data_IF_170484011221
#
_entry.id   IF_170484011221
#
_cell.length_a   1.000
_cell.length_b   1.000
_cell.length_c   1.000
_cell.angle_alpha   90.00
_cell.angle_beta   90.00
_cell.angle_gamma   90.00
#
_symmetry.space_group_name_H-M   'P 1'
#
loop_
_entity.id
_entity.type
_entity.pdbx_description
1 polymer ?
#
# COMPACT_ATOMS: atom_id res chain seq x y z
N UNK A 1 -21.25 -8.41 25.39
CA UNK A 1 -19.76 -8.51 25.30
C UNK A 1 -18.91 -7.37 24.97
N UNK A 2 -18.57 -6.58 25.81
CA UNK A 2 -17.98 -4.97 25.04
C UNK A 2 -16.82 -5.44 24.05
N UNK A 3 -16.56 -4.95 23.45
CA UNK A 3 -15.05 -5.02 22.56
C UNK A 3 -14.47 -4.15 23.10
N UNK A 4 -13.57 -4.36 23.81
CA UNK A 4 -12.44 -3.27 24.25
C UNK A 4 -11.52 -3.57 23.03
N UNK A 5 -11.36 -2.33 22.75
CA UNK A 5 -10.07 -1.56 21.50
C UNK A 5 -9.25 -1.93 22.50
N UNK A 6 -7.92 -2.38 21.63
CA UNK A 6 -6.75 -2.56 22.31
C UNK A 6 -5.85 -1.43 22.00
N UNK A 7 -5.78 -1.04 23.56
CA UNK A 7 -4.59 -0.02 24.13
C UNK A 7 -3.72 0.57 22.76
N UNK A 8 -4.19 1.82 22.42
CA UNK A 8 -4.26 2.50 20.86
C UNK A 8 -2.24 2.94 20.50
N UNK A 9 -1.93 1.41 20.13
CA UNK A 9 -0.39 1.75 19.70
C UNK A 9 -0.67 2.55 17.85
N UNK A 10 -0.82 3.66 17.80
CA UNK A 10 -0.73 4.13 16.77
C UNK A 10 0.83 4.30 15.63
N UNK A 11 2.01 3.82 16.29
CA UNK A 11 2.90 3.93 15.68
C UNK A 11 3.89 5.09 15.29
N UNK A 12 3.39 6.06 16.41
CA UNK A 12 3.35 7.48 15.97
C UNK A 12 5.37 7.66 16.64
N UNK A 13 5.79 6.31 17.32
CA UNK A 13 7.15 6.60 17.15
C UNK A 13 8.17 7.60 16.75
N UNK A 14 8.12 7.26 15.57
CA UNK A 14 9.06 7.86 14.15
C UNK A 14 9.11 9.25 14.32
N UNK A 15 8.10 10.30 14.67
CA UNK A 15 7.79 11.65 14.74
C UNK A 15 8.50 11.95 15.81
N UNK A 16 9.07 13.34 15.63
CA UNK A 16 9.47 14.13 16.92
C UNK A 16 8.89 14.57 18.03
N UNK A 17 8.80 14.98 19.24
CA UNK A 17 7.94 14.73 20.50
C UNK A 17 7.17 15.71 20.11
N UNK A 18 7.56 16.93 19.80
CA UNK A 18 6.33 18.60 19.47
C UNK A 18 5.22 17.92 18.83
N UNK A 19 5.83 16.82 17.37
CA UNK A 19 4.66 16.50 16.28
C UNK A 19 3.96 14.83 16.92
N UNK A 20 4.74 14.01 17.52
CA UNK A 20 3.97 13.58 18.67
C UNK A 20 2.39 14.14 19.60
N UNK A 21 2.92 15.05 20.10
CA UNK A 21 2.24 15.60 20.89
C UNK A 21 0.89 16.01 20.20
N UNK A 22 1.24 16.89 19.34
CA UNK A 22 0.19 17.27 17.80
C UNK A 22 -0.76 16.27 17.89
N UNK A 23 -0.15 15.36 16.98
CA UNK A 23 -1.16 13.84 16.32
C UNK A 23 -2.08 13.65 17.62
N UNK A 24 -1.42 13.30 19.08
CA UNK A 24 -2.39 12.92 20.16
C UNK A 24 -3.56 13.94 20.41
N UNK A 25 -3.06 15.51 20.13
CA UNK A 25 -4.35 16.51 20.47
C UNK A 25 -5.71 15.75 19.22
N UNK A 26 -4.88 16.25 18.04
CA UNK A 26 -5.60 16.31 17.18
C UNK A 26 -6.48 14.56 17.01
N UNK A 27 -6.24 13.55 18.10
CA UNK A 27 -6.91 12.51 18.03
C UNK A 27 -7.72 12.31 19.17
N UNK A 28 -7.70 13.60 19.99
CA UNK A 28 -8.47 14.10 21.57
C UNK A 28 -9.55 15.21 20.93
N UNK A 29 -8.74 16.11 20.88
CA UNK A 29 -9.34 17.79 20.47
C UNK A 29 -9.41 18.43 19.19
N UNK A 30 -9.93 17.45 18.03
CA UNK A 30 -9.40 18.09 16.38
C UNK A 30 -9.45 19.47 17.11
N UNK A 31 -10.26 20.02 17.10
CA UNK A 31 -10.78 21.95 17.04
C UNK A 31 -9.73 22.24 17.40
N UNK A 32 -8.92 22.22 18.59
CA UNK A 32 -7.87 22.90 19.23
C UNK A 32 -6.42 23.39 18.36
N UNK A 33 -6.90 22.54 17.22
CA UNK A 33 -5.29 21.85 16.12
C UNK A 33 -5.54 22.32 14.72
N UNK A 34 -4.66 22.85 14.10
CA UNK A 34 -4.50 22.93 12.77
C UNK A 34 -4.49 21.90 11.86
N UNK A 35 -5.96 21.41 11.69
CA UNK A 35 -5.74 20.33 10.84
C UNK A 35 -5.58 19.69 9.47
N UNK A 36 -5.01 21.17 8.62
CA UNK A 36 -4.59 21.19 7.25
C UNK A 36 -3.27 20.82 7.89
N UNK A 37 -2.16 21.43 8.93
CA UNK A 37 -0.87 20.63 9.41
C UNK A 37 -0.79 19.40 9.59
N UNK A 38 -2.08 19.00 10.43
CA UNK A 38 -1.77 17.51 10.93
C UNK A 38 -1.88 16.66 9.28
N UNK A 39 -2.85 16.80 8.48
CA UNK A 39 -3.14 15.93 7.37
C UNK A 39 -1.51 15.94 6.56
N UNK A 40 -1.05 17.55 6.24
CA UNK A 40 0.42 17.04 5.74
C UNK A 40 1.32 16.37 6.69
N UNK A 41 1.43 16.43 7.63
CA UNK A 41 2.32 15.80 8.81
C UNK A 41 2.12 13.90 8.42
N UNK A 42 1.05 13.73 8.35
CA UNK A 42 0.74 12.67 8.40
C UNK A 42 0.97 12.05 6.99
N UNK A 43 0.59 12.84 5.49
CA UNK A 43 1.14 12.49 4.40
C UNK A 43 2.22 12.37 4.35
N UNK A 44 2.83 13.62 4.71
CA UNK A 44 4.90 13.43 4.18
C UNK A 44 5.47 12.70 4.98
N UNK A 45 4.73 11.81 5.90
CA UNK A 45 5.40 10.93 7.28
C UNK A 45 5.13 9.46 6.15
N UNK A 46 3.69 9.41 5.87
CA UNK A 46 3.53 8.05 5.38
C UNK A 46 4.14 7.88 4.12
N UNK A 47 4.30 8.92 2.83
CA UNK A 47 6.02 8.52 2.18
C UNK A 47 7.16 8.14 2.48
N UNK A 48 7.46 8.42 3.37
CA UNK A 48 8.75 8.20 4.04
C UNK A 48 9.34 7.07 5.23
N UNK A 49 8.13 6.48 5.92
CA UNK A 49 7.71 5.68 6.64
C UNK A 49 6.59 4.43 6.48
N UNK A 50 7.52 3.44 5.78
CA UNK A 50 6.68 2.32 5.62
C UNK A 50 5.90 1.46 6.31
N UNK A 51 6.70 1.78 8.10
CA UNK A 51 5.90 1.46 9.24
C UNK A 51 4.68 2.13 8.97
N UNK A 52 5.01 3.26 9.28
CA UNK A 52 3.86 4.37 9.78
C UNK A 52 2.61 4.52 8.30
N UNK A 53 3.18 4.09 6.88
CA UNK A 53 2.04 4.31 6.13
C UNK A 53 0.96 2.66 6.23
N UNK A 54 1.35 2.05 6.92
CA UNK A 54 -0.07 1.21 7.47
C UNK A 54 -0.94 1.26 8.36
N UNK A 55 -0.36 2.08 9.52
CA UNK A 55 -1.02 2.48 10.31
C UNK A 55 -2.07 3.50 9.95
N UNK A 56 -1.46 4.55 9.27
CA UNK A 56 -1.69 6.01 9.24
C UNK A 56 -3.31 5.98 8.58
N UNK A 57 -3.59 4.71 7.74
CA UNK A 57 -5.43 4.71 8.05
C UNK A 57 -5.76 4.81 8.93
N UNK A 58 -5.48 4.20 10.16
CA UNK A 58 -6.70 4.24 11.46
C UNK A 58 -6.28 5.73 12.35
N UNK A 59 -5.34 6.08 12.34
CA UNK A 59 -4.99 7.83 12.59
C UNK A 59 -5.87 8.69 11.56
N UNK A 60 -5.84 8.39 10.49
CA UNK A 60 -6.77 9.71 9.61
C UNK A 60 -8.56 9.30 10.20
N UNK A 61 -8.84 7.83 9.78
CA UNK A 61 -10.22 7.99 10.58
C UNK A 61 -10.60 7.92 12.25
N UNK A 62 -9.72 8.19 12.85
CA UNK A 62 -9.90 8.29 14.72
C UNK A 62 -10.07 9.78 14.25
N UNK A 63 -9.31 10.54 13.54
CA UNK A 63 -9.32 11.78 13.47
C UNK A 63 -10.64 12.58 12.97
N UNK A 64 -11.01 12.11 11.64
CA UNK A 64 -12.19 12.35 11.52
C UNK A 64 -13.62 11.85 12.19
N UNK A 65 -13.16 11.02 12.65
CA UNK A 65 -14.60 10.58 14.26
C UNK A 65 -14.61 11.21 15.00
N UNK A 66 -13.24 11.95 15.29
CA UNK A 66 -13.32 13.16 16.75
C UNK A 66 -14.27 13.89 16.17
N UNK A 67 -13.65 14.92 14.93
CA UNK A 67 -14.09 15.40 14.16
C UNK A 67 -15.46 15.94 13.90
N UNK A 68 -16.48 14.91 13.79
CA UNK A 68 -17.39 14.79 13.01
C UNK A 68 -18.12 14.64 14.40
N UNK A 69 -17.68 14.04 15.44
CA UNK A 69 -18.21 14.34 16.80
C UNK A 69 -18.48 15.21 17.34
N UNK A 70 -17.25 16.12 17.32
CA UNK A 70 -17.53 17.26 17.82
C UNK A 70 -17.62 18.67 17.83
N UNK A 71 -17.99 18.75 16.26
CA UNK A 71 -18.66 19.80 15.53
C UNK A 71 -19.40 19.57 14.22
N UNK A 72 -19.80 18.16 14.24
CA UNK A 72 -19.77 17.91 12.94
C UNK A 72 -19.08 17.82 11.84
N UNK A 73 -18.03 18.11 11.41
CA UNK A 73 -17.33 19.15 10.54
C UNK A 73 -16.69 18.34 9.54
N UNK A 74 -16.22 18.37 8.93
CA UNK A 74 -15.01 17.37 7.51
C UNK A 74 -13.71 18.03 7.35
N UNK A 75 -13.39 19.27 8.13
CA UNK A 75 -11.99 20.03 7.34
C UNK A 75 -11.27 19.16 7.49
N UNK A 76 -10.46 18.46 8.44
CA UNK A 76 -9.47 17.20 7.90
C UNK A 76 -9.63 16.15 7.43
N UNK A 77 -10.63 15.81 7.08
CA UNK A 77 -10.81 14.71 5.93
C UNK A 77 -10.83 15.34 4.34
N UNK A 78 -11.55 16.61 4.32
CA UNK A 78 -11.39 17.32 2.97
C UNK A 78 -9.92 17.57 2.69
N UNK A 79 -9.19 18.35 3.82
CA UNK A 79 -7.25 18.25 3.24
C UNK A 79 -6.72 17.33 3.39
N UNK A 80 -6.89 16.20 3.55
CA UNK A 80 -6.89 14.83 3.72
C UNK A 80 -6.67 14.24 1.94
N UNK A 81 -7.80 14.34 2.24
CA UNK A 81 -8.16 13.92 0.39
C UNK A 81 -7.51 14.65 -0.60
N UNK A 82 -7.85 16.11 -0.46
CA UNK A 82 -7.04 17.18 -1.54
C UNK A 82 -5.64 16.81 -1.44
N UNK A 83 -4.76 16.80 -0.51
CA UNK A 83 -2.86 16.55 -0.25
C UNK A 83 -3.08 15.44 -1.04
N UNK A 84 -3.96 13.82 -0.94
CA UNK A 84 -3.78 12.89 -1.19
C UNK A 84 -3.89 13.01 -2.52
N UNK A 85 -5.17 14.04 -3.11
CA UNK A 85 -5.12 13.63 -4.73
C UNK A 85 -3.98 14.65 -5.40
N UNK A 86 -3.03 15.55 -4.75
CA UNK A 86 -1.73 15.81 -5.50
C UNK A 86 -0.79 15.15 -5.31
N UNK A 87 -0.47 14.34 -4.71
CA UNK A 87 0.24 13.29 -4.51
C UNK A 87 -0.11 12.42 -5.55
N UNK A 88 -1.19 12.08 -5.91
CA UNK A 88 -1.81 10.81 -6.83
C UNK A 88 -1.61 11.18 -8.30
N UNK A 89 -1.78 12.72 -8.41
CA UNK A 89 -1.21 13.25 -9.70
C UNK A 89 0.41 13.25 -10.18
N UNK A 90 1.04 13.25 -9.19
CA UNK A 90 2.46 13.63 -9.34
C UNK A 90 3.26 12.18 -9.16
N UNK A 91 2.33 10.62 -9.08
CA UNK A 91 2.80 9.35 -8.69
C UNK A 91 3.64 8.80 -9.87
N UNK A 92 3.71 9.34 -11.26
CA UNK A 92 4.41 8.64 -12.27
C UNK A 92 6.14 9.34 -11.84
N UNK A 93 5.91 10.93 -11.80
CA UNK A 93 7.37 11.11 -11.42
C UNK A 93 7.54 10.65 -9.70
N UNK A 94 7.17 10.62 -8.87
CA UNK A 94 7.10 9.59 -7.64
C UNK A 94 8.15 8.61 -7.65
N UNK A 95 7.38 7.67 -8.52
CA UNK A 95 8.02 6.16 -9.00
C UNK A 95 8.98 6.34 -9.37
N UNK A 96 9.35 7.58 -10.31
CA UNK A 96 10.58 7.86 -11.21
C UNK A 96 12.05 7.92 -10.03
N UNK A 97 11.41 8.69 -9.48
CA UNK A 97 11.94 9.23 -8.41
C UNK A 97 12.88 8.66 -7.36
N UNK A 98 11.71 7.55 -6.57
CA UNK A 98 11.96 6.89 -5.53
C UNK A 98 11.09 5.97 -5.62
N UNK A 99 11.01 4.43 -5.92
CA UNK A 99 10.17 3.45 -5.84
C UNK A 99 9.92 3.01 -4.28
N UNK A 100 11.21 3.53 -3.66
CA UNK A 100 10.51 3.30 -2.05
C UNK A 100 9.20 4.60 -1.86
N UNK A 101 9.64 5.69 -2.45
CA UNK A 101 8.05 6.30 -2.06
C UNK A 101 7.09 6.25 -2.42
N UNK A 102 6.93 5.50 -3.80
CA UNK A 102 5.81 4.99 -4.60
C UNK A 102 5.05 4.30 -3.97
N UNK A 103 6.11 3.20 -3.64
CA UNK A 103 5.31 1.95 -2.53
C UNK A 103 4.87 2.34 -1.33
N UNK A 104 4.99 3.26 -0.53
CA UNK A 104 4.44 3.58 0.87
C UNK A 104 3.59 4.73 0.44
N UNK A 105 3.32 5.32 -0.89
CA UNK A 105 2.42 6.36 -1.16
C UNK A 105 0.85 4.72 -1.62
N UNK A 106 1.15 4.12 -2.52
CA UNK A 106 0.53 2.99 -2.76
C UNK A 106 -0.08 2.41 -1.43
N UNK A 107 0.58 2.18 -0.22
CA UNK A 107 0.53 1.60 0.53
C UNK A 107 -0.31 2.43 1.57
N UNK A 108 -0.15 3.87 1.33
CA UNK A 108 -0.74 5.16 2.00
C UNK A 108 -2.74 4.78 1.77
N UNK A 109 -2.61 4.98 0.49
CA UNK A 109 -4.10 4.91 -0.35
C UNK A 109 -4.68 4.16 -0.15
N UNK A 110 -3.96 3.02 -0.21
CA UNK A 110 -4.95 1.56 0.10
C UNK A 110 -5.50 1.64 1.61
N UNK A 111 -4.59 2.18 2.64
CA UNK A 111 -4.74 2.50 3.91
C UNK A 111 -5.73 3.28 4.32
N UNK A 112 -5.84 4.39 3.53
CA UNK A 112 -7.14 5.15 3.69
C UNK A 112 -8.38 4.78 3.23
N UNK A 113 -8.51 3.77 2.05
CA UNK A 113 -9.58 3.16 1.08
C UNK A 113 -9.99 2.04 2.26
N UNK A 114 -9.39 1.47 3.03
CA UNK A 114 -9.48 0.54 4.12
C UNK A 114 -10.05 1.11 5.31
N UNK A 115 -9.57 1.74 5.89
CA UNK A 115 -10.24 2.86 7.30
C UNK A 115 -11.06 3.54 7.14
N UNK A 116 -10.84 4.58 5.89
CA UNK A 116 -11.84 5.93 5.78
C UNK A 116 -13.16 5.63 5.46
N UNK A 117 -14.27 5.14 5.84
CA UNK A 117 -15.49 4.95 5.47
C UNK A 117 -16.51 5.62 5.82
N UNK A 118 -16.88 6.40 5.11
CA UNK A 118 -18.27 7.20 5.60
C UNK A 118 -19.90 6.50 5.95
N UNK A 119 -20.39 6.64 6.98
CA UNK A 119 -21.60 5.60 7.30
C UNK A 119 -21.01 3.99 6.92
N UNK A 120 -20.31 3.63 7.42
CA UNK A 120 -19.58 1.61 7.35
C UNK A 120 -19.28 1.95 5.92
N UNK A 121 -19.46 2.72 4.69
CA UNK A 121 -19.58 2.23 3.12
C UNK A 121 -17.69 2.93 2.87
N UNK A 122 -16.76 2.33 2.15
CA UNK A 122 -15.87 2.70 1.47
C UNK A 122 -15.93 4.20 0.95
N UNK A 123 -14.99 5.05 0.84
CA UNK A 123 -15.19 6.06 0.10
C UNK A 123 -14.69 5.71 -1.37
N UNK A 124 -16.15 5.61 -2.20
CA UNK A 124 -16.14 6.11 -4.01
C UNK A 124 -15.24 6.62 -4.32
N UNK A 125 -14.84 7.97 -3.60
CA UNK A 125 -13.87 8.47 -4.76
C UNK A 125 -12.33 7.90 -4.53
N UNK A 126 -12.14 7.08 -3.69
CA UNK A 126 -10.86 6.24 -3.99
C UNK A 126 -10.58 5.53 -4.24
N UNK A 127 -11.79 4.74 -4.78
CA UNK A 127 -12.15 3.10 -5.50
C UNK A 127 -11.32 3.54 -6.80
N UNK A 128 -11.14 4.51 -7.68
CA UNK A 128 -10.39 4.77 -8.86
C UNK A 128 -9.00 4.98 -8.71
N UNK A 129 -8.87 6.10 -8.06
CA UNK A 129 -7.34 6.25 -7.91
C UNK A 129 -6.65 4.80 -7.22
N UNK A 130 -7.50 4.15 -5.99
CA UNK A 130 -6.69 2.39 -5.64
C UNK A 130 -6.29 1.79 -6.70
N UNK A 131 -7.13 1.46 -7.75
CA UNK A 131 -7.03 0.41 -9.26
C UNK A 131 -6.29 1.22 -9.90
N UNK A 132 -5.81 2.47 -9.82
CA UNK A 132 -5.14 3.12 -10.91
C UNK A 132 -3.70 2.78 -10.30
N UNK A 133 -3.45 3.27 -9.46
CA UNK A 133 -2.13 2.40 -8.30
C UNK A 133 -1.86 0.99 -8.46
N UNK A 134 -3.11 0.12 -8.25
CA UNK A 134 -2.54 -1.26 -8.61
C UNK A 134 -2.37 -2.14 -10.05
N UNK A 135 -3.58 -1.14 -10.48
CA UNK A 135 -2.50 -1.40 -12.64
C UNK A 135 -1.36 -0.79 -12.68
N UNK A 136 -1.33 0.10 -12.06
CA UNK A 136 0.32 0.68 -12.47
C UNK A 136 1.16 -0.22 -11.99
N UNK A 137 1.33 -0.94 -10.66
CA UNK A 137 2.17 -2.10 -10.30
C UNK A 137 2.24 -3.41 -10.78
N UNK A 138 0.94 -3.25 -11.85
CA UNK A 138 0.85 -4.77 -12.52
C UNK A 138 1.17 -5.06 -13.94
N UNK A 139 1.54 -3.32 -14.16
CA UNK A 139 2.77 -3.38 -15.84
C UNK A 139 3.45 -4.01 -16.23
N UNK A 140 4.04 -4.55 -16.86
CA UNK A 140 5.38 -5.48 -17.07
C UNK A 140 6.54 -4.64 -16.50
N UNK A 141 6.50 -3.51 -16.61
CA UNK A 141 7.95 -2.75 -16.00
C UNK A 141 8.12 -3.01 -14.70
N UNK A 142 7.02 -2.64 -14.07
CA UNK A 142 7.17 -3.02 -12.50
C UNK A 142 7.27 -4.52 -12.10
N UNK A 143 6.23 -5.69 -13.11
CA UNK A 143 6.47 -6.77 -12.55
C UNK A 143 8.01 -7.07 -12.67
N UNK A 144 8.92 -7.19 -13.98
CA UNK A 144 10.21 -7.09 -13.70
C UNK A 144 11.03 -6.88 -12.33
N UNK A 145 11.57 -7.96 -12.23
CA UNK A 145 12.88 -8.09 -11.60
C UNK A 145 14.37 -7.91 -12.22
N UNK A 146 14.79 -6.73 -13.21
CA UNK A 146 15.96 -7.14 -13.56
C UNK A 146 17.51 -7.78 -12.67
N UNK A 147 17.41 -7.66 -11.32
CA UNK A 147 18.14 -7.99 -10.82
C UNK A 147 18.29 -9.92 -10.85
N UNK A 148 17.65 -10.54 -10.87
CA UNK A 148 17.24 -12.27 -11.08
C UNK A 148 17.84 -12.42 -12.81
N UNK A 149 17.93 -11.58 -13.71
CA UNK A 149 17.96 -11.99 -15.01
C UNK A 149 19.68 -11.99 -15.58
N UNK A 150 20.33 -11.84 -13.97
CA UNK A 150 22.08 -11.65 -14.56
C UNK A 150 22.39 -12.76 -13.67
N UNK A 151 21.52 -13.71 -13.16
CA UNK A 151 21.99 -14.64 -12.28
C UNK A 151 22.29 -16.07 -13.28
N UNK A 152 23.15 -15.75 -14.91
CA UNK A 152 23.96 -17.05 -15.42
C UNK A 152 25.52 -16.86 -15.20
N UNK A 153 26.56 -17.98 -14.21
CA UNK A 153 27.88 -17.71 -14.82
C UNK A 153 27.92 -18.91 -15.50
N UNK A 154 29.32 -18.58 -16.26
CA UNK A 154 30.64 -17.98 -15.01
C UNK A 154 31.65 -17.28 -16.05
N UNK A 155 31.77 -15.81 -16.11
CA UNK A 155 32.90 -15.39 -16.09
C UNK A 155 33.54 -14.04 -14.95
N UNK A 156 33.93 -14.36 -14.26
CA UNK A 156 35.04 -13.74 -13.08
C UNK A 156 35.04 -12.40 -13.97
N UNK A 157 34.89 -10.91 -14.39
CA UNK A 157 36.02 -10.24 -14.26
C UNK A 157 34.63 -8.63 -13.34
N UNK A 158 35.85 -8.13 -12.56
CA UNK A 158 35.85 -6.94 -11.97
C UNK A 158 34.78 -5.87 -12.71
N UNK A 159 33.87 -5.63 -11.55
CA UNK A 159 33.89 -4.17 -10.83
C UNK A 159 34.52 -2.64 -11.52
N UNK A 160 33.60 -2.33 -12.58
CA UNK A 160 33.48 -1.05 -13.35
C UNK A 160 32.16 -0.27 -13.34
N UNK A 161 31.22 -0.89 -12.29
CA UNK A 161 29.94 0.26 -12.63
C UNK A 161 29.66 0.73 -11.41
N UNK A 162 30.65 2.06 -11.00
CA UNK A 162 30.03 2.51 -9.58
C UNK A 162 28.86 3.20 -10.32
N UNK A 163 27.94 4.28 -9.21
CA UNK A 163 26.52 4.36 -9.52
C UNK A 163 25.24 3.83 -9.95
N UNK A 164 24.56 3.57 -9.09
CA UNK A 164 23.06 3.10 -9.36
C UNK A 164 23.10 1.48 -8.94
N UNK A 165 23.36 1.13 -8.01
CA UNK A 165 22.94 -0.36 -7.62
C UNK A 165 21.50 -0.19 -6.67
N UNK A 166 20.48 -0.52 -7.35
CA UNK A 166 18.88 -0.91 -6.62
C UNK A 166 19.36 -2.08 -6.14
N UNK A 167 19.10 -2.38 -4.68
CA UNK A 167 19.03 -3.80 -4.28
C UNK A 167 18.45 -4.44 -4.30
N UNK A 168 18.90 -5.65 -4.24
CA UNK A 168 18.03 -6.41 -4.69
C UNK A 168 16.33 -6.94 -4.11
N UNK A 169 16.57 -6.21 -2.51
CA UNK A 169 15.22 -5.84 -1.47
C UNK A 169 14.46 -4.96 -2.29
N UNK A 170 14.64 -3.81 -3.28
CA UNK A 170 14.03 -2.90 -4.18
C UNK A 170 13.06 -3.28 -5.31
N UNK A 171 13.34 -4.34 -5.37
CA UNK A 171 12.80 -5.15 -6.63
C UNK A 171 11.93 -5.86 -6.35
N UNK A 172 11.54 -6.31 -5.00
CA UNK A 172 10.28 -7.23 -5.25
C UNK A 172 9.21 -5.79 -4.18
N UNK A 173 9.67 -5.13 -4.02
CA UNK A 173 9.10 -3.86 -3.45
C UNK A 173 7.63 -3.79 -4.41
N UNK A 174 7.67 -3.76 -5.27
CA UNK A 174 6.49 -3.21 -5.90
C UNK A 174 5.40 -4.68 -6.07
N UNK A 175 5.65 -5.98 -6.37
CA UNK A 175 5.05 -6.96 -6.40
C UNK A 175 4.65 -7.01 -5.00
N UNK A 176 5.46 -7.18 -3.89
CA UNK A 176 5.15 -7.32 -3.15
C UNK A 176 3.81 -6.00 -2.21
N UNK A 177 4.01 -4.82 -2.59
CA UNK A 177 3.14 -4.14 -2.50
C UNK A 177 1.77 -4.47 -2.96
N UNK A 178 1.92 -4.77 -4.24
CA UNK A 178 0.31 -5.29 -4.98
C UNK A 178 -0.22 -6.40 -4.52
N UNK A 179 0.38 -7.32 -3.86
CA UNK A 179 0.10 -8.47 -3.59
C UNK A 179 -0.59 -8.64 -1.94
N UNK A 180 0.30 -7.86 -1.51
CA UNK A 180 0.34 -7.12 0.05
C UNK A 180 -1.51 -6.34 -0.02
N UNK A 181 -1.26 -5.55 -0.89
CA UNK A 181 -2.61 -4.44 -1.13
C UNK A 181 -3.93 -5.84 -1.07
N UNK A 182 -3.86 -6.39 -2.40
CA UNK A 182 -4.55 -7.34 -3.07
C UNK A 182 -5.27 -8.35 -1.95
N UNK A 183 -4.38 -8.71 -1.14
CA UNK A 183 -4.67 -9.91 0.27
C UNK A 183 -5.63 -8.90 1.24
N UNK A 184 -5.48 -7.84 1.15
CA UNK A 184 -5.85 -6.78 2.46
C UNK A 184 -7.34 -6.58 1.71
N UNK A 185 -7.22 -5.62 0.55
CA UNK A 185 -8.85 -4.50 0.46
C UNK A 185 -9.18 -5.21 -0.66
N UNK A 186 -8.49 -6.54 -1.66
CA UNK A 186 -9.06 -7.01 -3.01
C UNK A 186 -10.56 -7.16 -2.88
N UNK A 187 -10.94 -8.14 -1.89
CA UNK A 187 -12.88 -8.96 -2.14
C UNK A 187 -13.40 -7.14 -1.85
N UNK A 188 -12.61 -6.36 -0.53
CA UNK A 188 -13.84 -5.32 -0.84
C UNK A 188 -13.86 -4.08 -2.44
N UNK A 189 -12.48 -4.28 -2.83
CA UNK A 189 -12.36 -3.54 -4.44
C UNK A 189 -13.34 -4.65 -5.25
N UNK A 190 -12.88 -5.49 -5.28
CA UNK A 190 -14.13 -6.49 -5.66
C UNK A 190 -15.39 -6.02 -5.51
N UNK A 191 -16.03 -6.14 -4.70
CA UNK A 191 -17.28 -5.46 -4.70
C UNK A 191 -17.58 -4.45 -4.61
N UNK A 192 -16.57 -3.08 -5.05
CA UNK A 192 -16.42 -1.74 -5.10
C UNK A 192 -16.72 -1.67 -6.29
N UNK A 193 -16.12 -2.53 -7.27
CA UNK A 193 -15.74 -2.90 -8.69
C UNK A 193 -15.33 -3.68 -9.60
N UNK A 194 -16.13 -4.58 -9.99
CA UNK A 194 -15.98 -6.27 -10.29
C UNK A 194 -15.24 -6.02 -11.64
N UNK A 195 -15.78 -5.36 -12.42
CA UNK A 195 -15.29 -5.67 -13.95
C UNK A 195 -14.10 -4.54 -14.30
N UNK A 196 -13.80 -3.86 -12.94
CA UNK A 196 -12.09 -3.55 -12.55
C UNK A 196 -11.02 -4.05 -12.41
N UNK A 197 -11.79 -5.22 -11.45
CA UNK A 197 -10.73 -5.74 -10.89
C UNK A 197 -10.65 -7.58 -12.19
N UNK A 198 -11.62 -7.59 -12.80
CA UNK A 198 -11.44 -8.63 -13.37
C UNK A 198 -10.59 -7.83 -14.62
N UNK A 199 -10.33 -6.28 -15.22
CA UNK A 199 -9.44 -6.13 -15.75
C UNK A 199 -7.69 -6.29 -14.92
N UNK A 200 -7.64 -6.09 -14.07
CA UNK A 200 -6.36 -6.48 -13.03
C UNK A 200 -5.71 -7.29 -13.51
N UNK A 201 -6.95 -8.71 -13.19
CA UNK A 201 -6.34 -9.92 -12.71
C UNK A 201 -6.22 -10.44 -14.58
N UNK A 202 -6.80 -10.16 -15.54
CA UNK A 202 -6.22 -10.38 -16.78
C UNK A 202 -4.84 -10.02 -17.17
N UNK A 203 -4.50 -8.19 -16.87
CA UNK A 203 -3.48 -8.15 -16.70
C UNK A 203 -1.89 -9.00 -15.81
N UNK A 204 -2.41 -9.40 -14.76
CA UNK A 204 -1.38 -10.22 -14.20
C UNK A 204 -1.82 -11.50 -14.67
N UNK A 205 -2.49 -12.16 -15.00
CA UNK A 205 -2.03 -13.73 -15.99
C UNK A 205 -1.10 -13.23 -17.40
N UNK A 206 -1.65 -12.14 -18.08
CA UNK A 206 -0.57 -11.71 -19.48
C UNK A 206 0.97 -11.24 -19.01
N UNK A 207 0.81 -10.93 -17.52
CA UNK A 207 2.26 -10.69 -17.03
C UNK A 207 2.88 -11.84 -16.89
N UNK A 208 2.01 -13.09 -15.91
CA UNK A 208 2.96 -14.05 -15.53
C UNK A 208 3.08 -15.31 -16.61
N UNK A 209 2.34 -15.23 -18.00
CA UNK A 209 2.20 -16.35 -19.11
C UNK A 209 2.99 -15.45 -19.66
N UNK A 210 3.23 -14.49 -20.06
CA UNK A 210 3.70 -14.04 -21.29
C UNK A 210 5.19 -13.05 -21.26
N UNK A 211 5.17 -11.92 -19.83
CA UNK A 211 6.38 -11.89 -19.97
C UNK A 211 8.04 -12.40 -19.34
N UNK A 212 8.55 -12.41 -20.61
CA UNK A 212 10.11 -12.60 -20.28
C UNK A 212 10.55 -12.23 -18.83
N UNK A 213 11.76 -13.18 -18.74
CA UNK A 213 12.39 -12.14 -17.22
C UNK A 213 12.04 -12.15 -15.72
N UNK A 214 10.60 -12.64 -15.55
CA UNK A 214 9.74 -12.34 -14.58
C UNK A 214 10.22 -13.30 -13.52
N UNK A 215 10.85 -12.69 -12.56
CA UNK A 215 11.83 -13.12 -11.61
C UNK A 215 10.74 -15.03 -10.46
N UNK A 216 11.86 -15.14 -9.56
CA UNK A 216 11.32 -16.88 -9.54
C UNK A 216 10.49 -16.32 -8.45
N UNK A 217 10.69 -15.81 -7.55
CA UNK A 217 9.59 -14.91 -6.01
C UNK A 217 8.72 -14.10 -6.56
N UNK A 218 8.72 -13.86 -7.83
CA UNK A 218 7.48 -12.96 -8.74
C UNK A 218 7.00 -13.58 -9.26
N UNK A 219 7.11 -14.89 -9.58
CA UNK A 219 6.28 -16.07 -10.28
C UNK A 219 5.34 -16.07 -8.82
N UNK A 220 5.99 -17.07 -8.10
CA UNK A 220 5.42 -17.42 -6.95
C UNK A 220 4.30 -16.59 -6.08
N UNK A 221 4.71 -15.18 -6.32
CA UNK A 221 3.84 -14.33 -5.74
C UNK A 221 2.50 -13.98 -6.13
N UNK A 222 2.93 -14.00 -7.55
CA UNK A 222 1.57 -13.61 -8.65
C UNK A 222 0.50 -15.25 -8.99
N UNK A 223 1.62 -16.28 -8.61
CA UNK A 223 0.41 -17.34 -8.95
C UNK A 223 -0.14 -17.68 -7.70
N UNK A 224 0.32 -17.37 -6.58
CA UNK A 224 -0.51 -17.24 -5.31
C UNK A 224 -1.67 -16.69 -4.72
N UNK A 225 -1.63 -15.43 -5.66
CA UNK A 225 -2.31 -14.07 -5.87
C UNK A 225 -3.35 -14.51 -6.50
N UNK A 226 -2.96 -15.48 -7.65
CA UNK A 226 -4.13 -15.68 -8.52
C UNK A 226 -5.04 -16.56 -8.19
N UNK A 227 -4.54 -17.65 -7.30
CA UNK A 227 -5.57 -19.04 -6.72
C UNK A 227 -5.93 -18.13 -5.46
N UNK A 228 -5.37 -17.16 -4.51
CA UNK A 228 -6.15 -16.07 -3.70
C UNK A 228 -7.41 -16.10 -4.33
N UNK A 229 -7.32 -15.35 -5.22
CA UNK A 229 -8.82 -14.24 -5.80
C UNK A 229 -9.84 -16.02 -6.19
N UNK A 230 -9.24 -16.51 -6.79
CA UNK A 230 -9.74 -18.18 -7.44
C UNK A 230 -10.75 -18.77 -6.56
N UNK A 231 -10.01 -18.88 -5.70
CA UNK A 231 -10.46 -19.62 -3.90
C UNK A 231 -11.42 -18.08 -3.44
N UNK A 232 -12.00 -17.08 -4.50
CA UNK A 232 -12.69 -16.15 -3.49
C UNK A 232 -12.45 -15.47 -2.66
N UNK A 233 -10.64 -14.60 -2.64
CA UNK A 233 -10.02 -14.25 -1.07
C UNK A 233 -9.59 -15.01 -0.45
N UNK A 234 -9.32 -16.32 -0.81
CA UNK A 234 -8.81 -17.23 0.59
C UNK A 234 -8.09 -18.02 -0.32
N UNK A 235 -7.38 -18.84 0.39
CA UNK A 235 -6.17 -19.68 0.31
C UNK A 235 -6.93 -21.07 0.41
N UNK A 236 -6.72 -22.18 -0.08
CA UNK A 236 -7.02 -23.66 0.49
C UNK A 236 -6.11 -24.11 0.91
N UNK A 237 -6.27 -25.43 2.07
CA UNK A 237 -5.26 -25.63 3.03
C UNK A 237 -3.78 -26.34 2.25
N UNK A 238 -3.95 -26.71 0.94
CA UNK A 238 -3.12 -27.42 0.32
C UNK A 238 -2.19 -25.71 -0.69
N UNK A 239 -2.46 -25.24 -1.07
CA UNK A 239 -2.15 -23.68 -1.37
C UNK A 239 -1.10 -22.97 -0.22
N UNK A 240 -1.89 -22.79 1.04
CA UNK A 240 -1.39 -22.79 2.03
C UNK A 240 -0.10 -22.83 2.33
N UNK A 241 0.18 -24.42 2.61
CA UNK A 241 1.21 -24.98 2.70
C UNK A 241 2.17 -25.10 1.50
N UNK A 242 1.85 -24.89 0.72
CA UNK A 242 2.57 -25.10 -0.67
C UNK A 242 3.16 -23.62 -0.56
N UNK A 243 2.48 -22.33 -0.36
CA UNK A 243 3.21 -20.80 0.14
C UNK A 243 4.28 -21.08 0.72
N UNK A 244 3.50 -21.24 2.44
CA UNK A 244 3.70 -20.82 3.77
C UNK A 244 4.43 -22.24 4.80
N UNK A 245 4.60 -23.37 3.99
CA UNK A 245 5.10 -24.35 4.89
C UNK A 245 6.50 -24.65 4.48
N UNK A 246 7.63 -24.46 3.51
CA UNK A 246 8.70 -25.09 3.49
C UNK A 246 9.21 -23.88 4.02
N UNK A 247 9.61 -23.95 5.50
CA UNK A 247 10.79 -23.39 6.23
C UNK A 247 10.97 -24.77 7.36
N UNK A 248 11.23 -25.96 6.73
CA UNK A 248 11.46 -27.12 7.79
C UNK A 248 12.37 -28.33 6.80
N UNK A 249 13.18 -28.63 6.05
CA UNK A 249 14.34 -29.66 6.36
C UNK A 249 15.46 -28.51 5.94
#
# INVERSE_FOLDING_TARGET
MGCEYPTEDYKIQSFDQDTQMLLKTALKDPGSVNLEKVSNIIIDQSLKDQMFSKEAGRICYTIVQAEAKQNNGSVFRRNLLNRLQQEFKNREEMRKCSLQEWVCFVTFICNVFDYLKVNNMPMLALVHPVFDCLMRLAQPDALLNEAEVRIDPPYKEKALFSNYRTDPLTFLLQVDCLVLQLHRIGEQLENANRPRMDELFFQLRDGFLLQEGLGSMSRLLLLELLEFRAGGWSLSSTADKYYYSEIAE
#
